data_IF_166069352375
#
_entry.id   IF_166069352375
#
_cell.length_a   1.000
_cell.length_b   1.000
_cell.length_c   1.000
_cell.angle_alpha   90.00
_cell.angle_beta   90.00
_cell.angle_gamma   90.00
#
_symmetry.space_group_name_H-M   'P 1'
#
loop_
_entity.id
_entity.type
_entity.pdbx_description
1 polymer ?
#
# COMPACT_ATOMS: atom_id res chain seq x y z
N UNK A 1 5.63 8.19 -8.81
CA UNK A 1 5.13 7.20 -9.99
C UNK A 1 3.63 7.98 -10.47
N UNK A 2 2.95 7.99 -11.33
CA UNK A 2 1.64 8.30 -11.44
C UNK A 2 1.11 6.33 -11.78
N UNK A 3 -0.18 6.17 -10.80
CA UNK A 3 -0.57 4.91 -11.49
C UNK A 3 -2.09 4.97 -11.85
N UNK A 4 -1.83 5.18 -13.57
CA UNK A 4 -3.16 6.34 -14.26
C UNK A 4 -4.33 5.15 -14.19
N UNK A 5 -4.15 3.65 -13.76
CA UNK A 5 -5.66 3.04 -13.76
C UNK A 5 -6.00 2.87 -12.44
N UNK A 6 -5.34 3.20 -11.59
CA UNK A 6 -5.39 3.01 -10.33
C UNK A 6 -6.23 4.43 -9.73
N UNK A 7 -6.15 5.13 -9.89
CA UNK A 7 -6.25 7.21 -9.87
C UNK A 7 -5.73 7.49 -8.40
N UNK A 8 -4.36 6.85 -9.08
CA UNK A 8 -3.08 7.26 -7.39
C UNK A 8 -1.90 7.83 -8.28
N UNK A 9 -1.07 8.65 -7.20
CA UNK A 9 0.10 8.77 -7.11
C UNK A 9 0.92 8.24 -6.32
N UNK A 10 1.91 7.67 -6.15
CA UNK A 10 2.47 6.68 -5.78
C UNK A 10 4.03 7.26 -5.12
N UNK A 11 4.70 7.20 -4.26
CA UNK A 11 5.59 7.39 -3.75
C UNK A 11 6.53 6.69 -2.88
N UNK A 12 7.94 6.10 -3.70
CA UNK A 12 8.37 5.26 -3.69
C UNK A 12 9.84 5.83 -2.55
N UNK A 13 10.31 4.76 -1.59
CA UNK A 13 11.67 5.12 -0.64
C UNK A 13 12.30 4.30 -0.69
N UNK A 14 13.34 4.47 -1.76
CA UNK A 14 14.32 2.73 -2.28
C UNK A 14 15.08 2.35 -0.65
N UNK A 15 15.29 3.14 0.03
CA UNK A 15 16.21 2.86 1.34
C UNK A 15 15.40 2.34 2.66
N UNK A 16 14.00 2.69 2.17
CA UNK A 16 12.90 1.83 3.08
C UNK A 16 12.09 0.69 3.12
N UNK A 17 12.40 1.01 1.68
CA UNK A 17 11.57 -0.32 0.80
C UNK A 17 10.17 0.19 1.09
N UNK A 18 9.80 1.52 1.42
CA UNK A 18 8.18 2.09 1.63
C UNK A 18 7.90 2.65 0.97
N UNK A 19 6.70 2.23 0.42
CA UNK A 19 5.85 2.83 -1.00
C UNK A 19 4.36 3.38 -0.22
N UNK A 20 4.29 4.96 -0.38
CA UNK A 20 3.00 5.22 -0.37
C UNK A 20 2.61 5.90 -1.55
N UNK A 21 0.78 5.43 -1.20
CA UNK A 21 0.04 5.69 -2.89
C UNK A 21 -0.98 6.74 -2.26
N UNK A 22 -1.15 8.04 -2.40
CA UNK A 22 -2.38 9.00 -2.91
C UNK A 22 -2.87 8.43 -3.86
N UNK A 23 -4.51 8.46 -3.20
CA UNK A 23 -6.05 8.29 -4.18
C UNK A 23 -6.26 9.66 -4.64
N UNK A 24 -6.23 9.99 -5.56
CA UNK A 24 -6.85 11.28 -6.72
C UNK A 24 -8.28 11.37 -6.13
N UNK A 25 -9.16 12.40 -5.45
CA UNK A 25 -10.30 12.27 -5.18
C UNK A 25 -11.27 12.37 -6.31
N UNK A 26 -10.93 12.99 -7.71
CA UNK A 26 -11.25 13.51 -8.66
C UNK A 26 -11.64 11.95 -9.68
N UNK A 27 -13.33 11.98 -9.39
CA UNK A 27 -13.40 10.65 -10.48
C UNK A 27 -15.00 11.06 -10.93
N UNK A 28 -14.77 10.57 -12.47
CA UNK A 28 -15.49 10.99 -13.14
C UNK A 28 -16.20 12.15 -13.52
N UNK A 29 -15.65 12.73 -14.75
CA UNK A 29 -15.95 14.30 -15.55
C UNK A 29 -17.94 13.95 -15.38
N UNK A 30 -18.96 14.80 -15.11
CA UNK A 30 -20.31 15.26 -15.31
C UNK A 30 -20.62 15.11 -16.90
N UNK A 31 -19.44 15.27 -17.65
CA UNK A 31 -19.87 15.20 -19.14
C UNK A 31 -19.20 14.39 -19.78
N UNK A 32 -18.42 13.20 -19.41
CA UNK A 32 -18.75 12.06 -20.06
C UNK A 32 -19.44 10.78 -19.99
N UNK A 33 -20.53 10.35 -20.76
CA UNK A 33 -20.88 9.54 -20.31
C UNK A 33 -20.22 8.09 -20.61
N UNK A 34 -19.96 7.55 -19.40
CA UNK A 34 -19.49 6.58 -19.03
C UNK A 34 -20.09 4.55 -19.59
N UNK A 35 -21.20 4.98 -19.89
CA UNK A 35 -21.95 3.34 -20.00
C UNK A 35 -20.89 2.96 -20.97
N UNK A 36 -20.03 1.77 -21.13
CA UNK A 36 -19.19 1.01 -21.90
C UNK A 36 -17.54 1.56 -22.04
N UNK A 37 -17.45 2.08 -20.90
CA UNK A 37 -16.09 2.70 -20.86
C UNK A 37 -15.00 2.15 -19.61
N UNK A 38 -14.43 1.59 -19.69
CA UNK A 38 -13.58 0.52 -18.79
C UNK A 38 -12.63 1.72 -17.76
N UNK A 39 -12.44 2.98 -18.01
CA UNK A 39 -11.86 4.29 -17.58
C UNK A 39 -12.86 4.96 -16.46
N UNK A 40 -14.33 4.75 -16.39
CA UNK A 40 -15.26 5.74 -15.57
C UNK A 40 -14.80 5.56 -14.47
N UNK A 41 -15.32 6.79 -13.81
CA UNK A 41 -15.13 7.14 -12.37
C UNK A 41 -13.50 7.42 -11.79
N UNK A 42 -12.00 7.24 -13.02
CA UNK A 42 -10.87 7.66 -13.31
C UNK A 42 -10.72 8.92 -13.15
N UNK A 43 -10.08 9.86 -12.59
CA UNK A 43 -9.43 10.91 -13.21
C UNK A 43 -8.30 11.03 -14.11
N UNK A 44 -7.58 9.58 -13.94
CA UNK A 44 -6.28 9.45 -15.21
C UNK A 44 -5.53 10.21 -14.88
N UNK A 45 -4.66 10.11 -13.91
CA UNK A 45 -3.58 10.62 -13.71
C UNK A 45 -2.55 10.50 -14.81
N UNK A 46 -1.76 11.65 -15.73
CA UNK A 46 -1.36 11.62 -17.01
C UNK A 46 0.13 11.76 -16.97
N UNK A 47 0.46 12.60 -16.51
CA UNK A 47 2.10 13.54 -16.09
C UNK A 47 2.08 13.91 -14.74
N UNK A 48 3.67 14.23 -14.35
CA UNK A 48 3.36 15.15 -12.83
C UNK A 48 5.59 15.53 -13.24
N UNK A 49 5.08 16.63 -11.96
CA UNK A 49 6.71 17.29 -12.00
C UNK A 49 6.27 17.19 -10.53
N UNK A 50 7.87 17.56 -9.77
CA UNK A 50 8.01 17.40 -8.76
C UNK A 50 8.72 19.22 -8.23
N UNK A 51 8.04 19.44 -7.14
CA UNK A 51 8.74 21.09 -6.71
C UNK A 51 8.68 20.62 -5.19
N UNK A 52 9.63 20.71 -4.79
CA UNK A 52 10.10 20.08 -3.21
C UNK A 52 9.20 19.07 -2.83
N UNK A 53 8.33 19.44 -1.99
CA UNK A 53 7.56 18.10 -1.06
C UNK A 53 6.50 18.13 -1.60
N UNK A 54 5.94 18.77 -3.16
CA UNK A 54 4.78 18.53 -3.76
C UNK A 54 5.02 18.27 -5.07
N UNK A 55 3.98 17.14 -5.31
CA UNK A 55 4.06 16.65 -6.52
C UNK A 55 3.04 17.04 -7.66
N UNK A 56 2.76 18.12 -8.64
CA UNK A 56 2.05 18.34 -9.26
C UNK A 56 1.58 17.28 -10.53
N UNK A 57 0.16 17.03 -10.59
CA UNK A 57 0.05 16.21 -11.93
C UNK A 57 -1.11 16.83 -12.34
N UNK A 58 -1.07 15.99 -13.74
CA UNK A 58 -2.38 16.31 -14.80
C UNK A 58 -3.30 15.18 -14.50
N UNK A 59 -4.59 15.98 -14.61
CA UNK A 59 -5.70 14.72 -14.25
C UNK A 59 -6.53 14.80 -16.12
N UNK A 60 -6.54 13.88 -16.62
CA UNK A 60 -6.65 14.19 -18.24
C UNK A 60 -8.01 14.18 -18.29
N UNK A 61 -8.91 13.35 -17.64
CA UNK A 61 -10.46 12.98 -17.94
C UNK A 61 -10.99 14.33 -17.52
N UNK A 62 -10.60 14.54 -16.15
CA UNK A 62 -10.94 15.90 -15.18
C UNK A 62 -10.86 17.28 -15.73
N UNK A 63 -9.83 16.95 -16.73
CA UNK A 63 -9.19 18.59 -17.24
C UNK A 63 -8.70 19.42 -16.03
N UNK A 64 -7.90 18.82 -14.98
CA UNK A 64 -7.96 19.42 -13.78
C UNK A 64 -6.30 18.93 -13.44
N UNK A 65 -5.40 20.13 -12.30
CA UNK A 65 -4.41 19.74 -12.14
C UNK A 65 -4.49 20.37 -10.64
N UNK A 66 -3.84 18.33 -10.59
CA UNK A 66 -3.35 18.49 -8.57
C UNK A 66 -2.51 18.27 -8.02
N UNK A 67 -2.41 18.40 -6.76
CA UNK A 67 -1.04 18.67 -6.42
C UNK A 67 -1.34 17.41 -4.99
N UNK A 68 -0.19 16.77 -4.50
CA UNK A 68 0.02 15.98 -3.16
C UNK A 68 1.34 16.91 -2.71
N UNK A 69 0.74 16.74 -1.30
CA UNK A 69 2.05 17.52 -0.64
C UNK A 69 2.66 16.29 0.57
N UNK A 70 3.93 15.83 0.05
CA UNK A 70 4.34 14.89 0.87
C UNK A 70 4.56 15.16 2.20
N UNK A 71 4.28 16.16 2.62
CA UNK A 71 5.05 17.26 3.75
C UNK A 71 3.99 16.67 4.98
N UNK A 72 2.86 16.42 4.19
CA UNK A 72 1.87 16.24 5.27
C UNK A 72 1.55 15.06 6.06
N UNK A 73 1.85 15.14 7.54
CA UNK A 73 1.49 14.06 8.56
C UNK A 73 0.46 13.11 7.84
N UNK A 74 1.01 11.68 7.69
CA UNK A 74 0.15 10.77 7.64
C UNK A 74 -0.68 9.66 8.40
N UNK A 75 -1.91 9.40 8.43
CA UNK A 75 -2.82 9.54 9.09
C UNK A 75 -2.55 7.75 9.77
N UNK A 76 -1.57 6.97 9.45
CA UNK A 76 -0.77 6.07 9.98
C UNK A 76 0.52 6.02 9.31
N UNK A 77 1.20 5.12 10.02
CA UNK A 77 2.53 4.61 9.42
C UNK A 77 2.54 2.77 9.65
N UNK A 78 3.01 2.11 8.91
CA UNK A 78 3.46 0.74 9.44
C UNK A 78 5.12 0.23 9.41
N UNK A 79 5.29 -0.68 10.42
CA UNK A 79 6.26 -1.23 10.53
C UNK A 79 6.15 -2.73 10.45
N UNK A 80 7.40 -3.65 9.53
CA UNK A 80 7.70 -4.57 9.77
C UNK A 80 8.66 -5.35 10.52
N UNK A 81 8.93 -6.15 11.41
CA UNK A 81 10.18 -6.76 12.10
C UNK A 81 10.90 -7.18 11.47
N UNK A 82 10.72 -8.21 10.78
CA UNK A 82 11.75 -8.90 9.55
C UNK A 82 11.41 -8.93 8.13
N UNK A 83 12.13 -7.62 7.65
CA UNK A 83 12.42 -7.81 5.49
C UNK A 83 13.01 -8.99 5.13
N UNK A 84 13.12 -9.44 5.80
CA UNK A 84 14.39 -10.51 5.08
C UNK A 84 14.02 -12.17 5.64
N UNK A 85 13.39 -13.21 4.91
CA UNK A 85 13.04 -14.39 5.18
C UNK A 85 13.67 -14.92 4.14
N UNK A 86 14.01 -16.11 4.86
CA UNK A 86 15.00 -17.80 4.69
C UNK A 86 13.69 -18.79 5.32
N UNK A 87 13.32 -19.49 4.01
CA UNK A 87 12.72 -20.64 4.63
C UNK A 87 12.72 -21.80 3.45
N UNK A 88 12.84 -22.82 4.33
CA UNK A 88 12.92 -24.34 3.55
C UNK A 88 11.41 -24.27 2.86
N UNK A 89 10.97 -25.32 1.98
CA UNK A 89 9.99 -25.64 1.53
C UNK A 89 8.94 -26.39 2.69
N UNK A 90 7.99 -26.06 2.38
CA UNK A 90 7.04 -26.47 3.61
C UNK A 90 7.10 -25.53 5.01
N UNK A 91 7.94 -24.90 4.95
CA UNK A 91 8.53 -23.90 6.37
C UNK A 91 7.54 -22.66 6.47
N UNK A 92 6.82 -22.66 7.35
CA UNK A 92 6.40 -21.12 8.15
C UNK A 92 7.00 -19.95 8.50
N UNK A 93 6.69 -18.34 8.12
CA UNK A 93 7.63 -17.24 9.03
C UNK A 93 6.52 -17.10 10.08
N UNK A 94 6.99 -16.32 10.84
CA UNK A 94 5.83 -15.19 11.36
C UNK A 94 6.55 -13.44 11.47
N UNK A 95 5.29 -12.95 10.90
CA UNK A 95 5.88 -11.42 10.63
C UNK A 95 5.49 -10.51 12.00
N UNK A 96 5.57 -9.76 12.15
CA UNK A 96 4.71 -8.57 13.04
C UNK A 96 4.42 -7.67 11.98
N UNK A 97 3.73 -6.97 11.58
CA UNK A 97 3.48 -5.79 11.19
C UNK A 97 2.71 -4.70 11.94
N UNK A 98 3.38 -4.09 12.74
CA UNK A 98 3.19 -2.81 13.52
C UNK A 98 2.06 -1.71 12.51
N UNK A 99 0.83 -1.27 13.41
CA UNK A 99 0.36 -0.22 12.67
C UNK A 99 0.45 0.85 13.78
N UNK A 100 0.95 2.18 13.58
CA UNK A 100 0.79 3.29 14.59
C UNK A 100 -0.03 4.65 13.61
N UNK A 101 -0.43 4.51 14.87
CA UNK A 101 -1.05 6.24 14.74
C UNK A 101 -0.29 7.08 15.26
N UNK A 102 -0.35 8.80 14.53
CA UNK A 102 0.39 9.50 15.10
C UNK A 102 -0.32 10.23 16.02
N UNK A 103 -0.25 10.57 16.97
CA UNK A 103 -0.54 11.60 18.23
C UNK A 103 -0.95 13.02 17.62
N UNK A 104 -0.46 13.62 16.60
CA UNK A 104 -0.92 14.74 16.46
C UNK A 104 -1.95 14.94 15.27
N UNK A 105 -2.76 13.88 15.32
CA UNK A 105 -4.57 13.67 14.42
C UNK A 105 -4.81 14.09 15.67
N UNK A 106 -5.60 15.25 15.34
CA UNK A 106 -6.54 15.79 16.50
C UNK A 106 -7.84 15.64 16.67
N UNK A 107 -7.60 14.70 17.52
CA UNK A 107 -9.24 13.77 18.30
C UNK A 107 -8.97 12.56 18.96
N UNK A 108 -9.78 12.25 19.86
CA UNK A 108 -9.78 10.90 20.76
C UNK A 108 -10.58 9.49 19.36
N UNK A 109 -9.93 8.96 19.29
CA UNK A 109 -10.84 7.37 18.14
C UNK A 109 -9.37 6.57 18.02
N UNK A 110 -10.42 5.55 16.94
CA UNK A 110 -9.55 4.72 16.58
C UNK A 110 -9.89 4.88 15.04
N UNK A 111 -8.56 4.80 14.76
CA UNK A 111 -8.22 4.60 13.41
C UNK A 111 -8.38 3.40 12.85
N UNK A 112 -8.75 3.30 11.84
CA UNK A 112 -9.02 1.55 11.01
C UNK A 112 -8.74 1.71 9.59
N UNK A 113 -7.73 0.92 9.16
CA UNK A 113 -7.23 0.41 7.75
C UNK A 113 -7.46 -0.80 7.52
N UNK A 114 -7.73 -1.05 6.05
CA UNK A 114 -7.61 -2.48 5.62
C UNK A 114 -6.40 -3.36 5.40
N UNK A 115 -6.05 -4.21 5.61
CA UNK A 115 -4.55 -4.78 5.42
C UNK A 115 -4.84 -5.28 4.05
N UNK A 116 -3.50 -4.87 3.00
CA UNK A 116 -2.73 -4.98 2.18
C UNK A 116 -1.80 -5.88 2.06
N UNK A 117 -1.98 -6.98 1.08
CA UNK A 117 -1.11 -7.89 0.64
C UNK A 117 -1.27 -8.60 -0.68
N UNK A 118 0.15 -8.49 -1.09
CA UNK A 118 0.59 -8.65 -2.59
C UNK A 118 1.99 -9.05 -2.74
N UNK A 119 2.15 -10.24 -3.64
CA UNK A 119 3.31 -11.11 -4.11
C UNK A 119 3.67 -11.41 -5.11
N UNK A 120 4.85 -11.57 -5.45
CA UNK A 120 4.86 -11.76 -6.75
C UNK A 120 5.42 -13.52 -6.98
N UNK A 121 5.25 -13.85 -5.61
CA UNK A 121 5.26 -15.52 -5.87
C UNK A 121 3.78 -16.18 -6.36
N UNK A 122 3.81 -17.22 -6.68
CA UNK A 122 2.26 -17.71 -7.44
C UNK A 122 2.28 -18.22 -6.00
N UNK A 123 0.87 -18.55 -5.88
CA UNK A 123 -0.31 -19.31 -4.56
C UNK A 123 0.20 -20.98 -4.37
N UNK A 124 0.93 -20.79 -5.05
CA UNK A 124 1.68 -22.92 -5.07
C UNK A 124 3.03 -22.15 -4.59
N UNK A 125 3.86 -21.19 -4.35
CA UNK A 125 5.22 -21.36 -3.80
C UNK A 125 5.12 -20.39 -2.68
N UNK A 126 4.25 -19.90 -2.40
CA UNK A 126 4.18 -18.82 -1.31
C UNK A 126 2.47 -18.76 -0.99
N UNK A 127 1.93 -19.38 0.58
CA UNK A 127 0.95 -18.90 1.13
C UNK A 127 1.20 -18.23 2.61
N UNK A 128 0.14 -16.50 1.84
CA UNK A 128 0.42 -15.43 2.87
C UNK A 128 -1.11 -15.27 3.50
N UNK A 129 -1.27 -15.33 4.96
CA UNK A 129 -2.36 -15.29 5.61
C UNK A 129 -2.30 -14.39 6.88
N UNK A 130 -3.81 -14.16 7.25
CA UNK A 130 -3.44 -12.89 8.36
C UNK A 130 -4.80 -13.57 8.84
N UNK A 131 -5.08 -13.55 10.28
CA UNK A 131 -6.00 -13.11 10.76
C UNK A 131 -6.81 -12.46 10.66
N UNK A 132 -6.32 -11.33 10.60
CA UNK A 132 -7.06 -10.04 10.84
C UNK A 132 -6.97 -8.81 9.65
N UNK A 133 -7.92 -9.22 8.60
CA UNK A 133 -8.38 -8.49 7.51
C UNK A 133 -8.07 -6.51 8.04
N UNK A 134 -8.57 -6.12 8.61
CA UNK A 134 -8.79 -5.18 9.46
C UNK A 134 -7.57 -4.32 10.35
N UNK A 135 -7.13 -3.58 10.33
CA UNK A 135 -5.95 -3.41 11.19
C UNK A 135 -6.61 -1.69 12.07
N UNK A 136 -6.57 -1.80 13.33
CA UNK A 136 -7.20 -0.68 14.28
C UNK A 136 -6.39 -0.40 15.30
N UNK A 137 -6.25 0.94 15.40
CA UNK A 137 -5.41 1.57 16.74
C UNK A 137 -6.09 2.53 17.30
N UNK A 138 -5.96 2.83 18.16
CA UNK A 138 -6.03 4.18 18.85
C UNK A 138 -4.88 5.33 18.80
N UNK A 139 -5.77 6.77 18.07
CA UNK A 139 -4.59 7.67 18.23
C UNK A 139 -3.59 7.50 19.02
N UNK A 140 -2.45 8.01 18.87
CA UNK A 140 -0.95 7.88 19.64
C UNK A 140 -0.71 6.59 20.12
N UNK A 141 -1.11 5.83 19.73
CA UNK A 141 -0.80 4.19 20.03
C UNK A 141 -0.53 3.32 18.82
N UNK A 142 -0.11 2.30 19.11
CA UNK A 142 0.68 1.22 18.23
C UNK A 142 -0.31 -0.48 18.16
N UNK A 143 -0.55 -0.75 17.20
CA UNK A 143 -1.33 -2.32 17.51
C UNK A 143 -0.21 -3.11 16.40
N UNK A 144 0.05 -4.23 17.12
CA UNK A 144 0.87 -5.36 15.98
C UNK A 144 -0.01 -6.53 15.78
N UNK A 145 0.12 -6.62 14.38
CA UNK A 145 -0.68 -8.38 13.58
C UNK A 145 -0.09 -8.84 13.32
N UNK A 146 -0.38 -10.26 13.19
CA UNK A 146 1.34 -11.33 13.05
C UNK A 146 0.19 -12.06 11.33
N UNK A 147 1.25 -12.16 10.63
CA UNK A 147 1.51 -12.46 9.32
C UNK A 147 1.98 -13.65 9.65
N UNK A 148 1.52 -15.06 8.67
CA UNK A 148 1.84 -16.06 8.34
C UNK A 148 2.26 -16.14 7.20
N UNK A 149 3.90 -15.94 6.77
CA UNK A 149 4.17 -16.49 5.39
C UNK A 149 4.61 -17.98 5.41
N UNK A 150 4.20 -19.21 4.49
CA UNK A 150 3.93 -20.29 4.45
C UNK A 150 4.99 -20.79 3.03
N UNK A 151 6.19 -21.38 2.78
CA UNK A 151 6.63 -21.89 1.33
C UNK A 151 6.10 -23.11 0.95
N UNK A 152 5.42 -23.23 0.06
CA UNK A 152 4.59 -24.92 -0.56
C UNK A 152 5.59 -25.63 -0.35
N UNK A 153 4.79 -27.28 0.18
CA UNK A 153 5.41 -28.32 -0.44
C UNK A 153 6.63 -28.47 -1.47
N UNK A 154 5.90 -27.84 -2.94
CA UNK A 154 6.73 -28.08 -4.34
C UNK A 154 7.36 -26.85 -4.67
N UNK A 155 7.49 -26.16 -3.63
CA UNK A 155 8.20 -24.32 -4.15
C UNK A 155 8.98 -24.64 -4.75
N UNK A 156 9.59 -24.08 -5.49
CA UNK A 156 10.60 -23.70 -5.95
C UNK A 156 11.81 -22.88 -5.46
N UNK A 157 12.76 -23.54 -5.62
CA UNK A 157 13.93 -21.86 -4.81
C UNK A 157 14.19 -20.89 -5.68
N UNK A 158 13.49 -20.01 -5.25
CA UNK A 158 13.72 -18.41 -5.84
C UNK A 158 13.47 -17.39 -4.63
N UNK A 159 13.51 -15.94 -5.10
CA UNK A 159 13.25 -15.15 -4.21
C UNK A 159 12.22 -14.29 -4.77
N UNK A 160 11.57 -14.08 -3.80
CA UNK A 160 10.29 -13.28 -4.38
C UNK A 160 10.18 -11.93 -2.99
N UNK A 161 9.38 -10.86 -3.67
CA UNK A 161 8.85 -9.72 -3.08
C UNK A 161 7.48 -9.68 -2.86
N UNK A 162 7.54 -9.32 -1.41
CA UNK A 162 6.05 -9.42 -0.76
C UNK A 162 5.78 -7.84 -0.02
N UNK A 163 4.75 -7.65 -0.77
CA UNK A 163 4.36 -6.42 -0.06
C UNK A 163 2.84 -6.30 0.61
N UNK A 164 3.36 -5.81 1.87
CA UNK A 164 2.88 -5.82 3.02
C UNK A 164 2.44 -4.33 3.75
N UNK A 165 1.16 -4.09 3.52
CA UNK A 165 0.38 -2.53 3.75
C UNK A 165 -0.36 -2.14 4.59
N UNK A 166 -1.16 -1.12 4.53
CA UNK A 166 -2.45 -0.35 5.23
C UNK A 166 -3.21 0.34 4.35
N UNK A 167 -4.50 0.09 3.86
CA UNK A 167 -5.08 1.74 2.97
C UNK A 167 -6.35 1.62 3.46
N UNK A 168 -6.48 3.18 3.52
CA UNK A 168 -7.96 3.42 3.68
C UNK A 168 -8.71 4.06 2.13
N UNK A 169 -9.45 4.83 2.14
CA UNK A 169 -10.23 5.27 1.07
C UNK A 169 -9.33 6.21 0.35
N UNK A 170 -8.32 6.84 1.21
CA UNK A 170 -7.44 8.16 0.54
C UNK A 170 -6.02 7.80 0.43
N UNK A 171 -5.42 6.75 1.20
CA UNK A 171 -4.21 6.59 1.09
C UNK A 171 -3.60 5.04 1.45
N UNK A 172 -2.84 4.49 0.80
CA UNK A 172 -2.48 3.45 1.03
C UNK A 172 -1.02 3.29 1.33
N UNK A 173 -0.04 2.55 2.26
CA UNK A 173 1.41 2.64 2.70
C UNK A 173 1.86 1.32 2.56
N UNK A 174 3.07 1.03 2.21
CA UNK A 174 3.15 -0.84 2.07
C UNK A 174 4.62 -0.54 2.27
N UNK A 175 5.28 -1.89 2.61
CA UNK A 175 6.72 -2.19 2.60
C UNK A 175 7.04 -3.54 2.21
N UNK A 176 8.05 -3.29 1.18
CA UNK A 176 8.49 -4.48 0.79
C UNK A 176 9.09 -5.63 1.33
N UNK A 177 8.91 -6.75 1.77
CA UNK A 177 9.80 -7.70 2.52
C UNK A 177 10.56 -8.58 0.95
N UNK A 178 11.34 -9.44 1.59
CA UNK A 178 12.06 -10.24 0.69
C UNK A 178 11.91 -12.10 1.20
N UNK A 179 11.14 -12.57 0.43
CA UNK A 179 11.35 -14.13 0.66
C UNK A 179 12.29 -15.08 -0.06
N UNK A 180 12.60 -15.63 0.52
CA UNK A 180 13.81 -16.34 -0.57
C UNK A 180 13.30 -18.24 0.23
N UNK A 181 12.93 -18.80 -1.21
CA UNK A 181 12.52 -20.15 -0.79
C UNK A 181 13.74 -21.08 -0.85
N UNK A 182 14.58 -22.10 -0.36
CA UNK A 182 15.73 -22.53 -0.45
C UNK A 182 15.33 -23.85 -0.78
#
# INVERSE_FOLDING_TARGET
MNEHNANRIAVFNPESETMVEYTVPSRNPNWSDCEGIDYCGLAQVFDFTVDGSKIWFTEWVENNIGVVDTSTTLPFSIEIDNQNIILERGETAEVLLQFNIPNVLIGEGEVSASLNISSTASSSDLIITSEHTVLNSLVGDSQSYLIQITAGEDASPDTHKVLLGAFDDEIAISKFITVTIV
#
